data_IF_893624700055
#
_entry.id   IF_893624700055
#
_cell.length_a   1.000
_cell.length_b   1.000
_cell.length_c   1.000
_cell.angle_alpha   90.00
_cell.angle_beta   90.00
_cell.angle_gamma   90.00
#
_symmetry.space_group_name_H-M   'P 1'
#
loop_
_entity.id
_entity.type
_entity.pdbx_description
1 polymer ?
#
# COMPACT_ATOMS: atom_id res chain seq x y z
N UNK A 1 6.56 2.74 -9.26
CA UNK A 1 4.94 3.43 -8.93
C UNK A 1 4.61 3.26 -10.81
N UNK A 2 3.63 2.09 -10.71
CA UNK A 2 2.90 2.19 -11.50
C UNK A 2 1.32 2.58 -11.82
N UNK A 3 0.85 3.04 -12.71
CA UNK A 3 -0.63 3.43 -13.15
C UNK A 3 -1.16 2.24 -14.26
N UNK A 4 -2.17 2.11 -14.11
CA UNK A 4 -3.20 1.22 -14.76
C UNK A 4 -4.72 1.52 -14.74
N UNK A 5 -5.68 1.07 -15.37
CA UNK A 5 -6.47 1.37 -15.52
C UNK A 5 -7.55 -0.21 -14.88
N UNK A 6 -8.71 0.64 -14.29
CA UNK A 6 -9.60 0.35 -13.29
C UNK A 6 -10.01 -0.76 -14.06
N UNK A 7 -10.30 -1.97 -13.18
CA UNK A 7 -11.10 -3.32 -14.26
C UNK A 7 -12.69 -3.40 -13.68
N UNK A 8 -13.29 -2.61 -13.90
CA UNK A 8 -15.07 -2.80 -13.61
C UNK A 8 -15.86 -3.10 -14.78
N UNK A 9 -16.84 -3.76 -14.79
CA UNK A 9 -17.89 -3.50 -15.60
C UNK A 9 -18.86 -2.76 -15.40
N UNK A 10 -18.92 -1.46 -15.50
CA UNK A 10 -20.29 -0.56 -15.74
C UNK A 10 -19.98 1.15 -15.33
N UNK A 11 -20.61 1.93 -15.87
CA UNK A 11 -20.48 3.37 -15.16
C UNK A 11 -19.81 4.28 -15.63
N UNK A 12 -20.47 4.87 -16.71
CA UNK A 12 -20.29 6.30 -17.09
C UNK A 12 -18.25 7.01 -16.27
N UNK A 13 -16.89 7.17 -16.70
CA UNK A 13 -16.05 7.98 -16.60
C UNK A 13 -15.10 6.89 -15.71
N UNK A 14 -15.29 5.66 -15.32
CA UNK A 14 -14.15 5.08 -14.63
C UNK A 14 -13.32 4.34 -15.62
N UNK A 15 -13.87 4.09 -16.41
CA UNK A 15 -13.31 3.52 -17.75
C UNK A 15 -12.34 4.26 -18.87
N UNK A 16 -12.44 5.38 -18.74
CA UNK A 16 -11.25 6.18 -19.32
C UNK A 16 -9.81 6.92 -19.06
N UNK A 17 -9.67 6.78 -17.68
CA UNK A 17 -8.50 7.16 -17.60
C UNK A 17 -7.44 6.11 -16.66
N UNK A 18 -6.49 6.22 -16.69
CA UNK A 18 -5.80 4.83 -16.15
C UNK A 18 -5.05 5.82 -14.62
N UNK A 19 -6.45 5.74 -13.93
CA UNK A 19 -5.96 6.69 -12.42
C UNK A 19 -5.65 5.30 -11.06
N UNK A 20 -6.09 4.39 -11.40
CA UNK A 20 -4.97 3.78 -10.44
C UNK A 20 -3.82 3.69 -10.17
N UNK A 21 -3.37 3.82 -9.17
CA UNK A 21 -1.84 3.93 -8.84
C UNK A 21 -1.98 2.45 -7.57
N UNK A 22 -0.48 1.83 -8.33
CA UNK A 22 0.25 0.94 -7.90
C UNK A 22 1.77 1.22 -7.35
N UNK A 23 1.92 0.50 -6.24
CA UNK A 23 3.48 1.25 -5.87
C UNK A 23 3.90 -0.49 -5.12
N UNK A 24 4.59 -0.68 -5.85
CA UNK A 24 5.69 -1.63 -5.44
C UNK A 24 6.75 -1.82 -4.75
N UNK A 25 7.23 -1.86 -3.41
CA UNK A 25 8.39 -1.72 -2.43
C UNK A 25 9.27 -3.20 -2.58
N UNK A 26 10.40 -3.01 -3.20
CA UNK A 26 11.41 -3.80 -2.72
C UNK A 26 11.82 -4.17 -1.39
N UNK A 27 11.39 -5.24 -0.29
CA UNK A 27 12.06 -5.32 1.04
C UNK A 27 13.38 -5.46 0.89
N UNK A 28 14.03 -6.18 0.08
CA UNK A 28 16.18 -6.44 0.13
C UNK A 28 16.48 -5.03 -0.85
N UNK A 29 15.58 -4.27 -0.87
CA UNK A 29 16.28 -2.33 -0.76
C UNK A 29 15.99 -2.09 0.19
N UNK A 30 14.81 -2.20 0.61
CA UNK A 30 14.29 -2.11 2.18
C UNK A 30 15.27 -1.96 3.37
N UNK A 31 16.11 -3.05 3.02
CA UNK A 31 16.92 -3.63 4.46
C UNK A 31 18.56 -2.52 4.56
N UNK A 32 18.28 -1.76 3.41
CA UNK A 32 19.76 -0.52 3.20
C UNK A 32 19.28 0.32 4.40
N UNK A 33 17.84 0.79 4.61
CA UNK A 33 17.31 1.92 5.23
C UNK A 33 16.04 1.68 5.95
N UNK A 34 15.91 0.45 6.75
CA UNK A 34 14.77 0.17 7.80
C UNK A 34 15.51 -0.61 8.71
N UNK A 35 15.48 -0.92 9.83
CA UNK A 35 15.91 -2.04 10.65
C UNK A 35 15.62 -3.40 10.70
N UNK A 36 16.35 -4.67 10.69
CA UNK A 36 16.15 -5.85 10.64
C UNK A 36 14.92 -6.34 11.12
N UNK A 37 14.54 -5.65 12.27
CA UNK A 37 13.06 -6.07 12.57
C UNK A 37 11.42 -5.91 12.02
N UNK A 38 12.01 -4.63 12.18
CA UNK A 38 10.84 -4.07 11.04
C UNK A 38 10.50 -4.73 9.80
N UNK A 39 12.15 -5.33 9.05
CA UNK A 39 11.72 -5.63 7.74
C UNK A 39 10.98 -7.42 8.30
N UNK A 40 11.86 -8.14 8.97
CA UNK A 40 10.83 -9.15 9.36
C UNK A 40 9.61 -9.14 9.75
N UNK A 41 9.09 -8.32 10.23
CA UNK A 41 7.67 -7.83 10.59
C UNK A 41 6.80 -7.58 9.43
N UNK A 42 7.33 -6.63 8.77
CA UNK A 42 7.18 -6.57 7.10
C UNK A 42 6.67 -7.83 6.39
N UNK A 43 7.84 -8.65 6.22
CA UNK A 43 7.92 -10.03 5.69
C UNK A 43 6.54 -10.92 6.28
N UNK A 44 6.36 -10.92 7.05
CA UNK A 44 4.84 -11.55 7.63
C UNK A 44 3.75 -10.84 7.48
N UNK A 45 4.11 -9.67 6.72
CA UNK A 45 2.82 -8.52 6.64
C UNK A 45 1.95 -9.29 5.56
N UNK A 46 0.38 -8.83 5.23
CA UNK A 46 -0.31 -9.68 4.20
C UNK A 46 0.16 -8.77 2.88
N UNK A 47 0.45 -7.49 3.29
CA UNK A 47 0.51 -6.87 2.11
C UNK A 47 1.93 -7.12 1.35
N UNK A 48 2.61 -8.50 1.33
CA UNK A 48 4.06 -8.72 0.46
C UNK A 48 3.97 -10.09 0.23
N UNK A 49 4.03 -10.07 -0.76
CA UNK A 49 4.63 -11.20 -1.76
C UNK A 49 5.62 -12.43 -1.37
N UNK A 50 5.63 -13.53 -1.80
CA UNK A 50 6.87 -14.17 -1.86
C UNK A 50 7.95 -13.99 -2.34
N UNK A 51 7.76 -13.17 -3.28
CA UNK A 51 9.05 -12.67 -4.00
C UNK A 51 9.83 -11.49 -3.15
N UNK A 52 9.07 -10.80 -2.14
CA UNK A 52 9.87 -10.23 -1.61
C UNK A 52 9.39 -8.69 -1.90
N UNK A 53 8.38 -8.46 -2.40
CA UNK A 53 7.89 -7.13 -2.88
C UNK A 53 6.66 -7.05 -2.14
N UNK A 54 6.53 -5.72 -1.14
CA UNK A 54 5.52 -5.36 -0.73
C UNK A 54 4.65 -4.48 -1.92
N UNK A 55 3.33 -5.26 -2.29
CA UNK A 55 2.36 -4.13 -3.47
C UNK A 55 1.31 -3.54 -2.69
N UNK A 56 1.11 -2.45 -2.55
CA UNK A 56 -0.05 -0.96 -2.66
C UNK A 56 -0.34 -0.86 -3.82
N UNK A 57 -1.66 -0.53 -3.84
CA UNK A 57 -3.03 0.07 -4.92
C UNK A 57 -4.13 0.90 -4.20
N UNK A 58 -4.16 1.89 -5.06
CA UNK A 58 -5.30 2.66 -4.74
C UNK A 58 -6.31 2.98 -5.84
N UNK A 59 -7.70 3.32 -6.16
CA UNK A 59 -8.65 3.85 -7.31
C UNK A 59 -9.68 4.04 -7.16
N UNK A 60 -9.36 4.78 -5.10
CA UNK A 60 -10.15 5.30 -4.83
C UNK A 60 -11.09 7.03 -5.89
N UNK A 61 -9.92 7.81 -6.40
CA UNK A 61 -10.23 8.75 -6.40
C UNK A 61 -10.45 8.71 -7.97
N UNK A 62 -10.81 9.61 -8.80
CA UNK A 62 -10.66 10.08 -10.12
C UNK A 62 -9.57 10.74 -10.85
N UNK A 63 -8.51 11.10 -9.56
CA UNK A 63 -7.68 11.71 -9.41
C UNK A 63 -6.09 10.97 -9.56
N UNK A 64 -4.92 10.85 -10.60
CA UNK A 64 -4.15 9.68 -10.36
C UNK A 64 -2.73 10.56 -9.08
N UNK A 65 -2.97 11.71 -8.65
CA UNK A 65 -2.24 11.99 -7.46
C UNK A 65 -2.58 12.12 -6.16
N UNK A 66 -4.46 11.47 -5.99
CA UNK A 66 -4.86 11.32 -4.82
C UNK A 66 -5.20 9.88 -4.22
N UNK A 67 -4.83 9.39 -5.29
CA UNK A 67 -4.39 7.57 -5.71
C UNK A 67 -3.03 7.25 -4.87
N UNK A 68 -2.18 8.20 -5.83
CA UNK A 68 -0.51 8.22 -5.44
C UNK A 68 -0.67 8.36 -4.05
N UNK A 69 -1.50 9.42 -3.07
CA UNK A 69 -1.01 10.20 -1.98
C UNK A 69 -1.92 8.72 -0.77
N UNK A 70 -2.99 8.56 -1.14
CA UNK A 70 -3.39 7.29 -0.73
C UNK A 70 -2.52 5.88 -0.39
N UNK A 71 -2.34 5.77 -1.72
CA UNK A 71 -0.83 4.45 -1.25
C UNK A 71 0.27 4.74 -0.73
N UNK A 72 0.87 6.04 -0.48
CA UNK A 72 1.61 6.52 -0.19
C UNK A 72 1.56 6.29 1.49
N UNK A 73 0.34 6.92 1.69
CA UNK A 73 -0.56 7.14 3.42
C UNK A 73 -0.74 4.99 3.76
N UNK A 74 -0.73 4.32 2.98
CA UNK A 74 -0.90 2.56 3.10
C UNK A 74 0.24 2.38 3.37
N UNK A 75 1.34 2.73 2.99
CA UNK A 75 2.98 2.13 3.22
C UNK A 75 3.00 2.98 4.53
N UNK A 76 3.35 3.95 4.38
CA UNK A 76 3.59 4.67 5.83
C UNK A 76 3.09 3.97 7.16
N UNK A 77 1.43 3.63 6.50
CA UNK A 77 0.92 3.14 8.10
C UNK A 77 1.07 1.98 8.02
N UNK A 78 1.75 0.75 7.52
CA UNK A 78 2.25 -0.53 6.83
C UNK A 78 3.61 -0.51 8.06
N UNK A 79 4.06 0.40 7.84
CA UNK A 79 5.33 0.45 7.97
C UNK A 79 5.74 0.85 9.67
N UNK A 80 4.73 1.80 9.57
CA UNK A 80 4.79 1.82 11.09
C UNK A 80 4.25 1.33 12.08
N UNK A 81 3.10 0.45 11.46
CA UNK A 81 2.37 -0.93 12.26
C UNK A 81 3.56 -2.04 12.88
N UNK A 82 4.30 -1.69 11.53
CA UNK A 82 5.89 -2.65 11.93
C UNK A 82 6.51 -2.18 12.75
N UNK A 83 6.54 -1.08 12.66
CA UNK A 83 7.88 -0.02 13.58
C UNK A 83 7.67 0.26 15.06
N UNK A 84 6.42 0.11 15.30
CA UNK A 84 5.56 0.51 16.90
C UNK A 84 6.30 -1.39 17.30
N UNK A 85 7.06 -1.30 18.73
CA UNK A 85 7.47 -1.98 19.27
C UNK A 85 6.59 -2.46 20.25
N UNK A 86 5.72 -3.56 20.86
CA UNK A 86 4.39 -3.39 21.69
C UNK A 86 4.45 -2.53 22.81
N UNK A 87 4.20 -1.72 22.78
CA UNK A 87 3.72 -0.63 24.00
C UNK A 87 2.11 -0.64 23.78
N UNK A 88 1.18 -1.03 24.14
CA UNK A 88 -0.49 -0.92 23.82
C UNK A 88 -0.49 0.18 23.64
N UNK A 89 -1.93 0.22 22.54
CA UNK A 89 -2.43 1.65 22.54
C UNK A 89 -1.95 2.14 20.56
N UNK A 90 -2.51 2.37 19.86
CA UNK A 90 -4.71 2.18 20.07
C UNK A 90 -4.82 1.81 18.14
N UNK A 91 -5.86 1.48 18.03
CA UNK A 91 -6.63 2.07 16.60
C UNK A 91 -6.19 2.55 15.49
N UNK A 92 -6.26 1.95 14.79
CA UNK A 92 -6.52 2.41 13.32
C UNK A 92 -7.20 1.84 12.35
N UNK A 93 -8.74 2.14 12.26
CA UNK A 93 -10.29 1.52 11.49
C UNK A 93 -9.37 1.02 10.39
N UNK A 94 -9.20 0.11 10.14
CA UNK A 94 -9.60 -0.62 8.72
C UNK A 94 -10.80 -0.57 8.43
N UNK A 95 -11.38 0.49 7.66
CA UNK A 95 -12.12 0.75 6.52
C UNK A 95 -12.20 -0.34 5.94
N UNK A 96 -12.53 -1.22 5.58
CA UNK A 96 -12.80 -2.91 4.60
C UNK A 96 -13.99 -1.70 3.92
N UNK A 97 -13.63 -0.64 2.79
CA UNK A 97 -14.71 -0.29 2.04
C UNK A 97 -15.06 -1.54 0.87
N UNK A 98 -16.22 -2.21 0.96
CA UNK A 98 -16.41 -3.46 0.09
C UNK A 98 -16.34 -3.68 -1.26
#
# INVERSE_FOLDING_TARGET
ISYARSSGPGGQNVNRVATKCQIRVSLAHADAWLPAEVIARLRNSPFTTKSGYMVFHSEVHRHQAMNRADCELKIVRAVAEASVLPLATKASTKERIQ
#
